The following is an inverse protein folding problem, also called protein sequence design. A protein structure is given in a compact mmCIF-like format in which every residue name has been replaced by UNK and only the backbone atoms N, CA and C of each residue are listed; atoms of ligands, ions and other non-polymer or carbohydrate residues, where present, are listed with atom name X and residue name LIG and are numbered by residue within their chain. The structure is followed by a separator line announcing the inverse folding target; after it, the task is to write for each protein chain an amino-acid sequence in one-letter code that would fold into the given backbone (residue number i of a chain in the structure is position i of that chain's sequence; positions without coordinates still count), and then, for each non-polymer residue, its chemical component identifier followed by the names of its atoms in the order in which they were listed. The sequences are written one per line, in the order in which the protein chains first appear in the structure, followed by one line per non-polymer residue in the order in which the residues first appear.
data_IF_450078112847
#
_entry.id   IF_450078112847
#
_cell.length_a   1.000
_cell.length_b   1.000
_cell.length_c   1.000
_cell.angle_alpha   90.00
_cell.angle_beta   90.00
_cell.angle_gamma   90.00
#
_symmetry.space_group_name_H-M   'P 1'
#
loop_
_entity.id
_entity.type
_entity.pdbx_description
1 polymer ?
#
# COMPACT_ATOMS: atom_id res chain seq x y z
N UNK A 1 -11.64 -12.57 33.02
CA UNK A 1 -10.72 -11.54 33.09
C UNK A 1 -10.41 -11.35 31.76
N UNK A 2 -11.04 -9.87 31.60
CA UNK A 2 -10.79 -9.37 30.02
C UNK A 2 -9.10 -8.58 30.11
N UNK A 3 -7.95 -9.46 29.32
CA UNK A 3 -7.05 -9.37 28.86
C UNK A 3 -6.87 -7.79 28.21
N UNK A 4 -6.88 -6.79 28.89
CA UNK A 4 -6.23 -5.52 28.18
C UNK A 4 -5.65 -5.64 27.73
N UNK A 5 -4.97 -5.81 26.27
CA UNK A 5 -4.02 -6.42 25.19
C UNK A 5 -3.54 -4.91 25.03
N UNK A 6 -2.84 -4.97 25.17
CA UNK A 6 -1.74 -3.22 24.77
C UNK A 6 -1.78 -3.31 23.68
N UNK A 7 -1.88 -1.91 22.53
CA UNK A 7 -2.64 -2.01 21.26
C UNK A 7 -0.60 -2.32 20.56
N UNK A 8 -0.39 -3.41 20.88
CA UNK A 8 0.91 -3.48 19.98
C UNK A 8 1.15 -2.40 18.51
N UNK A 9 1.59 -1.45 18.89
CA UNK A 9 2.21 -1.17 17.04
C UNK A 9 2.28 -2.24 16.02
N UNK A 10 0.98 -2.12 15.29
CA UNK A 10 1.44 -2.74 14.49
C UNK A 10 2.39 -2.64 13.25
N UNK A 11 3.20 -3.05 12.44
CA UNK A 11 4.30 -2.89 11.37
C UNK A 11 3.03 -2.81 9.78
N UNK A 12 3.78 -1.84 9.32
CA UNK A 12 2.89 -1.69 7.80
C UNK A 12 3.31 -3.37 7.17
N UNK A 13 2.05 -3.65 6.50
CA UNK A 13 2.00 -4.50 5.93
C UNK A 13 1.53 -3.79 4.47
N UNK A 14 2.58 -4.82 3.42
CA UNK A 14 1.91 -4.30 1.82
C UNK A 14 0.47 -4.92 1.83
N UNK A 15 0.05 -5.48 2.45
CA UNK A 15 -1.47 -5.83 2.46
C UNK A 15 -2.65 -4.28 2.27
N UNK A 16 -1.99 -4.05 3.53
CA UNK A 16 -2.51 -2.51 4.45
C UNK A 16 -2.65 -1.35 3.67
N UNK A 17 -1.42 -1.12 2.82
CA UNK A 17 -1.12 -0.20 1.27
C UNK A 17 -2.21 -0.73 0.46
N UNK A 18 -2.00 -1.59 -0.03
CA UNK A 18 -3.18 -2.25 -1.30
C UNK A 18 -4.52 -1.69 -0.85
N UNK A 19 -4.93 -2.11 0.24
CA UNK A 19 -6.55 -1.47 0.97
C UNK A 19 -6.46 -0.07 1.08
N UNK A 20 -5.60 0.45 1.44
CA UNK A 20 -5.48 1.81 1.75
C UNK A 20 -5.98 2.49 0.02
N UNK A 21 -5.17 1.81 -0.65
CA UNK A 21 -5.12 2.64 -2.18
C UNK A 21 -6.08 1.97 -2.63
N UNK A 22 -6.77 0.86 -2.80
CA UNK A 22 -7.83 0.30 -3.26
C UNK A 22 -9.11 1.16 -2.52
N UNK A 23 -9.45 1.58 -1.22
CA UNK A 23 -10.52 2.58 -0.77
C UNK A 23 -9.92 3.99 -1.21
N UNK A 24 -8.84 4.51 -1.18
CA UNK A 24 -8.67 5.79 -1.64
C UNK A 24 -8.73 6.28 -3.29
N UNK A 25 -8.97 4.92 -4.05
CA UNK A 25 -8.85 5.39 -5.10
C UNK A 25 -10.64 5.17 -5.85
N UNK A 26 -11.54 4.80 -4.71
CA UNK A 26 -12.77 5.22 -5.32
C UNK A 26 -12.98 6.75 -5.18
N UNK A 27 -12.24 7.13 -4.13
CA UNK A 27 -12.32 8.73 -4.50
C UNK A 27 -11.36 9.60 -5.13
N UNK A 28 -10.26 9.22 -6.20
CA UNK A 28 -9.35 9.88 -6.70
C UNK A 28 -9.00 8.71 -7.47
N UNK A 29 -8.80 9.22 -9.05
CA UNK A 29 -8.23 8.52 -9.80
C UNK A 29 -6.45 8.01 -9.39
N UNK A 30 -5.71 9.01 -8.78
CA UNK A 30 -4.34 9.22 -8.26
C UNK A 30 -4.28 8.97 -6.29
N UNK A 31 -3.22 8.27 -6.29
CA UNK A 31 -3.31 8.31 -4.46
C UNK A 31 -1.97 9.17 -4.21
N UNK A 32 -1.57 9.69 -3.15
CA UNK A 32 -0.72 10.38 -2.95
C UNK A 32 -0.18 9.82 -1.78
N UNK A 33 1.00 9.34 -1.36
CA UNK A 33 1.63 9.35 0.08
C UNK A 33 1.15 9.75 1.00
N UNK A 34 0.82 11.02 1.07
CA UNK A 34 0.24 11.69 2.33
C UNK A 34 -1.70 10.82 2.42
N UNK A 35 -1.88 10.89 1.72
CA UNK A 35 -3.45 10.21 1.79
C UNK A 35 -2.96 8.69 2.39
N UNK A 36 -2.14 8.19 1.68
CA UNK A 36 -2.19 6.36 2.20
C UNK A 36 -1.76 6.67 3.86
N UNK A 37 -0.63 7.89 4.35
CA UNK A 37 -0.63 7.72 5.14
C UNK A 37 -1.45 8.13 6.64
N UNK A 38 -2.28 9.46 6.09
CA UNK A 38 -3.87 9.53 6.75
C UNK A 38 -4.88 8.69 6.99
N UNK A 39 -4.65 7.49 5.93
CA UNK A 39 -5.42 6.92 5.99
C UNK A 39 -5.10 5.57 7.03
N UNK A 40 -3.71 5.06 6.63
CA UNK A 40 -3.41 4.30 7.80
C UNK A 40 -3.28 4.75 9.04
N UNK A 41 -3.16 5.79 9.54
CA UNK A 41 -3.02 6.47 10.91
C UNK A 41 -4.46 6.06 11.48
N UNK A 42 -5.88 6.70 10.73
CA UNK A 42 -6.90 6.34 10.69
C UNK A 42 -7.88 5.21 11.29
N UNK A 43 -7.43 3.99 10.61
CA UNK A 43 -8.10 2.89 10.36
C UNK A 43 -6.95 1.54 11.32
N UNK A 44 -5.60 1.97 11.60
CA UNK A 44 -4.88 1.53 11.92
C UNK A 44 -3.87 1.78 13.78
N UNK A 45 -3.99 0.33 14.32
CA UNK A 45 -2.93 1.34 15.55
C UNK A 45 -1.27 1.41 15.45
N UNK A 46 -1.08 2.08 14.73
CA UNK A 46 0.10 2.53 14.04
C UNK A 46 1.01 3.34 14.37
N UNK A 47 1.96 3.52 15.10
CA UNK A 47 2.87 4.66 15.73
C UNK A 47 3.14 5.34 14.82
N UNK A 48 2.82 6.76 15.09
CA UNK A 48 3.44 8.13 14.17
C UNK A 48 4.96 7.79 14.17
N UNK A 49 5.81 7.95 14.40
CA UNK A 49 7.36 7.44 14.30
C UNK A 49 7.50 6.63 13.58
N UNK A 50 7.14 5.20 13.67
CA UNK A 50 7.07 3.98 12.85
C UNK A 50 6.30 4.61 11.55
N UNK A 51 5.06 4.64 11.33
CA UNK A 51 4.69 5.31 10.04
C UNK A 51 5.58 6.22 9.01
N UNK A 52 6.03 7.06 9.53
CA UNK A 52 7.04 7.96 8.97
C UNK A 52 8.12 7.48 8.55
N UNK A 53 9.22 6.58 9.09
CA UNK A 53 10.15 5.53 8.78
C UNK A 53 9.60 4.35 7.52
N UNK A 54 8.56 3.64 7.92
CA UNK A 54 8.16 2.70 7.69
C UNK A 54 7.44 2.75 6.11
N UNK A 55 6.65 4.02 6.11
CA UNK A 55 5.55 3.81 5.10
C UNK A 55 6.26 3.81 3.43
N UNK A 56 7.14 4.42 3.21
CA UNK A 56 8.29 4.49 2.16
C UNK A 56 8.95 3.47 2.02
N UNK A 57 9.53 3.01 2.56
CA UNK A 57 10.27 1.55 1.93
C UNK A 57 8.93 0.16 1.59
N UNK A 58 7.72 0.18 2.62
CA UNK A 58 7.03 -0.27 2.44
C UNK A 58 5.71 -0.50 1.15
N UNK A 59 5.99 0.89 0.31
CA UNK A 59 5.45 1.12 -0.42
C UNK A 59 6.04 1.01 -1.80
N UNK A 60 7.54 1.29 -1.48
CA UNK A 60 8.35 0.40 -2.36
C UNK A 60 8.72 -0.76 -2.84
N UNK A 61 8.05 -1.82 -1.46
CA UNK A 61 7.82 -3.13 -1.59
C UNK A 61 6.84 -3.25 -2.61
N UNK A 62 5.62 -2.86 -2.08
CA UNK A 62 3.98 -3.16 -2.54
C UNK A 62 4.47 -2.99 -4.17
N UNK A 63 5.27 -1.78 -4.62
CA UNK A 63 5.21 -1.51 -6.29
C UNK A 63 6.24 -2.41 -6.66
N UNK A 64 7.25 -2.72 -6.13
CA UNK A 64 8.00 -4.03 -6.57
C UNK A 64 7.10 -5.32 -6.64
N UNK A 65 6.43 -5.98 -5.87
CA UNK A 65 5.45 -7.13 -5.57
C UNK A 65 4.53 -6.72 -6.58
N UNK A 66 4.06 -5.67 -7.62
CA UNK A 66 2.83 -5.79 -7.70
C UNK A 66 1.24 -5.50 -7.33
N UNK A 67 1.58 -5.09 -5.95
CA UNK A 67 0.41 -5.24 -5.20
C UNK A 67 -0.28 -3.70 -5.75
N UNK A 68 0.62 -2.64 -5.92
CA UNK A 68 0.45 -1.17 -6.27
C UNK A 68 1.30 -0.57 -7.61
N UNK A 69 0.78 0.07 -8.04
CA UNK A 69 1.69 0.57 -9.65
C UNK A 69 1.41 1.63 -8.93
N UNK A 70 3.45 2.62 -9.03
CA UNK A 70 3.57 4.07 -9.62
C UNK A 70 3.39 4.68 -10.49
N UNK A 71 1.99 5.47 -10.48
CA UNK A 71 1.68 6.48 -11.91
C UNK A 71 2.54 7.41 -12.05
N UNK A 72 3.25 8.46 -10.86
CA UNK A 72 4.05 9.58 -11.61
C UNK A 72 4.75 9.43 -9.96
N UNK A 73 5.38 10.85 -9.71
CA UNK A 73 6.81 11.16 -8.98
C UNK A 73 6.06 10.69 -7.37
N UNK A 74 4.88 10.85 -6.98
CA UNK A 74 3.97 9.90 -5.71
C UNK A 74 2.42 10.15 -5.78
N UNK A 75 2.20 9.40 -7.05
CA UNK A 75 1.09 9.02 -7.63
C UNK A 75 0.94 7.27 -7.46
N UNK A 76 0.05 6.53 -7.04
CA UNK A 76 -0.11 4.94 -6.67
C UNK A 76 -1.66 4.59 -7.44
N UNK A 77 -1.84 3.90 -7.12
CA UNK A 77 -3.04 3.09 -8.41
C UNK A 77 -2.68 1.37 -8.08
N UNK A 78 -3.97 1.43 -7.91
CA UNK A 78 -4.21 -0.33 -7.88
C UNK A 78 -3.67 -0.77 -9.87
N UNK A 79 -3.69 -1.63 -9.52
CA UNK A 79 -3.15 -2.27 -11.05
C UNK A 79 -4.10 -2.83 -11.66
N UNK A 80 -4.83 -2.30 -12.57
CA UNK A 80 -6.66 -3.20 -13.43
C UNK A 80 -5.43 -4.61 -13.87
N UNK A 81 -6.87 -5.21 -14.11
CA UNK A 81 -6.38 -6.49 -14.57
C UNK A 81 -5.86 -6.82 -15.77
N UNK A 82 -5.68 -5.24 -16.79
CA UNK A 82 -5.19 -5.29 -17.82
C UNK A 82 -3.40 -5.25 -17.60
N UNK A 83 -2.79 -4.34 -16.23
CA UNK A 83 -1.93 -4.69 -16.31
C UNK A 83 -1.06 -5.74 -15.84
N UNK A 84 -1.91 -6.18 -15.05
CA UNK A 84 -1.69 -7.86 -14.27
C UNK A 84 -1.49 -8.78 -15.59
N UNK A 85 -2.66 -8.52 -16.23
CA UNK A 85 -2.30 -9.73 -17.55
C UNK A 85 -0.65 -9.65 -18.40
N UNK A 86 -0.50 -7.98 -19.31
CA UNK A 86 0.89 -7.90 -19.46
C UNK A 86 1.99 -7.92 -18.58
N UNK A 87 1.73 -8.34 -17.18
CA UNK A 87 3.25 -8.24 -16.22
C UNK A 87 3.57 -9.58 -16.63
N UNK A 88 2.70 -10.47 -16.78
CA UNK A 88 2.39 -12.15 -16.73
C UNK A 88 3.38 -12.63 -18.11
N UNK A 89 2.69 -11.93 -19.33
CA UNK A 89 3.50 -12.05 -20.58
C UNK A 89 4.91 -11.68 -20.70
N UNK A 90 5.21 -10.87 -19.71
CA UNK A 90 6.99 -10.63 -19.70
C UNK A 90 7.77 -11.69 -19.24
N UNK A 91 7.05 -12.48 -18.16
CA UNK A 91 7.74 -13.82 -17.81
C UNK A 91 7.83 -14.83 -18.80
N UNK A 92 6.89 -15.08 -19.47
CA UNK A 92 6.48 -15.96 -20.70
C UNK A 92 7.92 -16.22 -21.79
N UNK A 93 8.14 -14.55 -22.09
CA UNK A 93 9.10 -14.48 -23.04
C UNK A 93 10.88 -14.90 -23.08
N UNK A 94 10.88 -15.43 -21.76
CA UNK A 94 12.27 -15.33 -21.54
C UNK A 94 12.76 -17.20 -21.73
N UNK A 95 12.05 -18.02 -22.16
CA UNK A 95 12.47 -19.49 -22.65
C UNK A 95 12.90 -19.57 -24.37
#
# INVERSE_FOLDING_TARGET
MYTIQARESTSITPQMIRDAVEVLQMRKLFVNTALIADHLKRNYPIEHTALEVELIPKLKCAVKVGLIVKCGNDAFCIPTLLQDANATETTLSAF
#
